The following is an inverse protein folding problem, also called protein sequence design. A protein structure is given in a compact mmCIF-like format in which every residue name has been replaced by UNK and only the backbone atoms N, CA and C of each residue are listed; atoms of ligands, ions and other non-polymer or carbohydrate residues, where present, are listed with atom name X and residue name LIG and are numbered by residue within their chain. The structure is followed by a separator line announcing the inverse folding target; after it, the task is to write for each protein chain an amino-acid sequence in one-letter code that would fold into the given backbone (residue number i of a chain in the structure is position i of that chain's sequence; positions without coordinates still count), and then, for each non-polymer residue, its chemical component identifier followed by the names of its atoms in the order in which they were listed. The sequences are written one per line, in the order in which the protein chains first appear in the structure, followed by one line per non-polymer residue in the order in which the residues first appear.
data_IF_998775140664
#
_entry.id   IF_998775140664
#
_cell.length_a   1.000
_cell.length_b   1.000
_cell.length_c   1.000
_cell.angle_alpha   90.00
_cell.angle_beta   90.00
_cell.angle_gamma   90.00
#
_symmetry.space_group_name_H-M   'P 1'
#
loop_
_entity.id
_entity.type
_entity.pdbx_description
1 polymer ?
#
# COMPACT_ATOMS: atom_id res chain seq x y z
N UNK A 1 -9.67 -12.94 -3.50
CA UNK A 1 -9.47 -11.81 -4.33
C UNK A 1 -8.41 -11.06 -4.17
N UNK A 2 -7.44 -10.80 -4.30
CA UNK A 2 -6.92 -9.69 -4.12
C UNK A 2 -7.34 -8.53 -5.09
N UNK A 3 -7.11 -7.43 -3.97
CA UNK A 3 -7.17 -5.37 -5.21
C UNK A 3 -6.08 -4.66 -4.42
N UNK A 4 -5.14 -4.25 -5.26
CA UNK A 4 -4.53 -3.29 -5.27
C UNK A 4 -4.81 -2.14 -5.34
N UNK A 5 -4.73 -1.12 -4.20
CA UNK A 5 -5.78 0.16 -4.39
C UNK A 5 -4.86 1.23 -4.50
N UNK A 6 -4.25 1.79 -5.70
CA UNK A 6 -3.47 2.91 -5.57
C UNK A 6 -3.96 4.45 -5.83
N UNK A 7 -2.97 5.05 -4.63
CA UNK A 7 -3.18 6.75 -4.51
C UNK A 7 -1.62 7.25 -4.38
N UNK A 8 -2.24 8.53 -4.68
CA UNK A 8 -1.39 9.22 -4.93
C UNK A 8 -1.50 10.50 -3.35
N UNK A 9 -0.57 11.43 -2.73
CA UNK A 9 -0.73 12.12 -1.48
C UNK A 9 -2.21 12.90 -1.29
N UNK A 10 -2.56 13.09 -0.39
CA UNK A 10 -4.20 14.04 0.00
C UNK A 10 -5.25 12.91 -1.02
N UNK A 11 -5.20 11.90 -0.75
CA UNK A 11 -6.66 10.96 -1.10
C UNK A 11 -7.36 10.92 0.25
N UNK A 12 -8.45 10.48 0.10
CA UNK A 12 -9.15 9.87 1.15
C UNK A 12 -8.93 8.29 0.96
N UNK A 13 -7.34 7.46 0.86
CA UNK A 13 -7.38 6.65 0.33
C UNK A 13 -7.25 5.75 1.78
N UNK A 14 -6.69 6.23 3.34
CA UNK A 14 -7.07 5.25 4.49
C UNK A 14 -8.87 5.30 4.98
N UNK A 15 -9.24 6.55 4.90
CA UNK A 15 -10.13 6.02 5.12
C UNK A 15 -11.63 5.19 4.25
N UNK A 16 -11.15 5.05 3.05
CA UNK A 16 -11.94 4.14 2.23
C UNK A 16 -11.44 2.27 2.46
N UNK A 17 -9.75 2.37 2.94
CA UNK A 17 -9.41 0.87 3.08
C UNK A 17 -10.18 0.50 4.68
N UNK A 18 -10.19 1.37 5.54
CA UNK A 18 -11.18 0.91 6.63
C UNK A 18 -12.64 1.16 6.37
N UNK A 19 -13.04 2.11 5.82
CA UNK A 19 -14.89 0.95 5.22
C UNK A 19 -14.43 -0.16 4.90
N UNK A 20 -13.92 -0.69 4.24
CA UNK A 20 -13.53 -2.15 3.57
C UNK A 20 -13.45 -2.74 4.67
N UNK A 21 -12.60 -2.64 5.27
CA UNK A 21 -12.16 -3.21 6.48
C UNK A 21 -12.75 -3.51 7.65
N UNK A 22 -14.35 -2.90 7.96
CA UNK A 22 -15.32 -3.48 8.39
C UNK A 22 -16.55 -4.58 7.80
N UNK A 23 -15.82 -4.78 6.87
CA UNK A 23 -17.11 -6.26 6.12
C UNK A 23 -15.92 -7.39 6.67
N UNK A 24 -16.95 -7.83 6.90
CA UNK A 24 -16.49 -9.65 7.48
C UNK A 24 -15.55 -10.53 6.44
N UNK A 25 -16.02 -10.04 5.32
CA UNK A 25 -15.32 -10.93 4.20
C UNK A 25 -14.01 -9.95 3.44
N UNK A 26 -13.23 -8.75 3.63
CA UNK A 26 -12.20 -8.13 3.86
C UNK A 26 -11.13 -8.08 4.64
N UNK A 27 -9.64 -8.48 4.19
CA UNK A 27 -8.59 -8.07 4.54
C UNK A 27 -8.22 -6.79 4.18
N UNK A 28 -7.32 -6.70 5.31
CA UNK A 28 -6.69 -4.90 4.74
C UNK A 28 -5.39 -4.96 5.30
N UNK A 29 -4.38 -4.40 4.38
CA UNK A 29 -3.22 -3.85 4.57
C UNK A 29 -3.07 -2.93 3.93
N UNK A 30 -2.12 -1.88 5.03
CA UNK A 30 -1.75 -0.56 4.78
C UNK A 30 -0.41 -0.74 4.25
N UNK A 31 -0.68 0.04 3.31
CA UNK A 31 1.03 0.61 2.81
C UNK A 31 2.21 -0.58 3.10
N UNK A 32 2.13 -1.77 2.41
CA UNK A 32 3.07 -2.50 2.70
C UNK A 32 4.70 -2.23 2.25
N UNK A 33 4.65 -1.44 1.20
CA UNK A 33 5.89 -0.93 0.91
C UNK A 33 6.67 0.05 1.83
N UNK A 34 5.93 0.47 2.58
CA UNK A 34 6.05 1.54 3.34
C UNK A 34 7.80 1.59 4.04
N UNK A 35 8.18 0.70 4.57
CA UNK A 35 9.05 0.36 5.40
C UNK A 35 10.45 0.48 4.48
N UNK A 36 9.88 -0.46 3.14
CA UNK A 36 10.77 -0.59 1.93
C UNK A 36 11.48 0.96 1.27
N UNK A 37 10.44 1.49 1.01
CA UNK A 37 10.32 2.66 0.72
C UNK A 37 11.74 3.94 1.60
N UNK A 38 11.15 3.70 2.65
CA UNK A 38 11.63 4.19 3.75
C UNK A 38 13.63 4.10 3.86
N UNK A 39 13.58 2.59 3.50
CA UNK A 39 14.87 2.26 3.79
C UNK A 39 15.94 2.45 2.10
N UNK A 40 15.34 2.14 1.25
CA UNK A 40 15.58 3.11 0.20
C UNK A 40 16.13 3.72 -0.28
N UNK A 41 15.36 4.86 0.05
CA UNK A 41 15.52 6.43 0.14
C UNK A 41 16.45 7.34 0.99
N UNK A 42 15.99 6.56 1.89
CA UNK A 42 16.79 7.39 3.22
C UNK A 42 16.23 8.06 4.00
N UNK A 43 14.88 8.99 3.36
CA UNK A 43 13.93 10.01 3.71
C UNK A 43 13.85 9.51 5.44
N UNK A 44 14.27 10.70 5.98
CA UNK A 44 13.71 10.64 7.55
C UNK A 44 12.62 10.90 7.62
N UNK A 45 11.85 10.27 8.78
CA UNK A 45 10.66 10.57 9.04
C UNK A 45 10.27 10.01 10.39
N UNK A 46 9.43 10.84 11.06
CA UNK A 46 8.72 10.14 12.65
C UNK A 46 8.49 9.04 12.44
N UNK A 47 9.30 8.73 13.50
CA UNK A 47 9.10 7.00 14.07
C UNK A 47 9.93 5.96 13.21
N UNK A 48 10.71 6.29 12.28
CA UNK A 48 11.39 5.95 11.21
C UNK A 48 11.71 3.91 11.74
N UNK A 49 12.74 4.50 12.72
CA UNK A 49 13.01 3.22 13.44
C UNK A 49 12.41 2.26 14.09
N UNK A 50 11.07 2.76 14.38
CA UNK A 50 10.10 1.66 14.83
C UNK A 50 9.46 1.00 13.35
N UNK A 51 9.43 1.89 12.35
CA UNK A 51 8.60 1.26 11.13
C UNK A 51 9.68 -0.25 10.96
N UNK A 52 11.25 0.83 10.71
CA UNK A 52 11.73 -0.31 10.20
C UNK A 52 12.40 -1.20 11.22
N UNK A 53 11.98 -1.28 12.24
CA UNK A 53 12.68 -2.38 12.80
C UNK A 53 10.81 -3.48 12.84
N UNK A 54 10.09 -3.10 12.99
CA UNK A 54 8.87 -3.71 12.64
C UNK A 54 8.24 -4.57 11.46
N UNK A 55 8.60 -3.91 10.27
CA UNK A 55 8.02 -4.21 8.54
C UNK A 55 8.75 -4.64 8.02
N UNK A 56 8.57 -5.33 6.75
CA UNK A 56 9.32 -5.88 5.90
C UNK A 56 10.04 -4.87 5.30
N UNK A 57 11.57 -5.06 4.95
CA UNK A 57 12.05 -3.87 4.26
C UNK A 57 12.37 -3.91 2.81
N UNK A 58 12.94 -5.73 2.82
CA UNK A 58 12.89 -6.26 1.29
C UNK A 58 12.00 -6.10 0.51
N UNK A 59 11.70 -5.35 -0.72
CA UNK A 59 10.81 -5.06 -1.48
C UNK A 59 10.28 -6.36 -2.41
N UNK A 60 11.19 -7.48 -2.47
CA UNK A 60 11.14 -8.53 -3.03
C UNK A 60 10.41 -9.53 -2.38
N UNK A 61 10.75 -9.68 -0.88
CA UNK A 61 9.83 -10.49 -0.07
C UNK A 61 8.20 -9.86 0.03
N UNK A 62 8.24 -8.29 0.04
CA UNK A 62 7.12 -7.89 0.22
C UNK A 62 5.81 -8.38 -0.86
N UNK A 63 7.03 -8.06 -2.35
CA UNK A 63 5.62 -8.64 -3.25
C UNK A 63 5.57 -10.00 -3.09
N UNK A 64 5.80 -10.72 -3.02
CA UNK A 64 5.54 -11.97 -2.87
C UNK A 64 4.58 -12.34 -1.64
N UNK A 65 4.74 -11.74 -0.53
CA UNK A 65 3.73 -11.38 0.54
C UNK A 65 2.36 -11.30 0.04
N UNK A 66 2.39 -10.13 -0.90
CA UNK A 66 1.03 -9.33 -1.25
C UNK A 66 0.12 -10.51 -2.38
N UNK A 67 0.99 -11.13 -2.73
CA UNK A 67 0.07 -12.09 -3.88
C UNK A 67 0.21 -13.78 -3.20
N UNK A 68 0.79 -13.77 -1.83
CA UNK A 68 0.69 -14.85 -1.11
C UNK A 68 -0.89 -15.11 -0.22
N UNK A 69 -1.44 -15.74 0.47
CA UNK A 69 -2.56 -16.41 1.33
C UNK A 69 -3.11 -14.96 1.92
N UNK A 70 -4.43 -14.91 1.34
CA UNK A 70 -5.10 -13.72 2.09
C UNK A 70 -5.06 -14.02 3.74
N UNK A 71 -4.84 -12.85 4.10
CA UNK A 71 -4.65 -12.76 5.99
C UNK A 71 -5.97 -13.56 6.17
N UNK A 72 -6.28 -14.45 6.90
CA UNK A 72 -6.97 -14.88 8.17
C UNK A 72 -8.44 -15.27 7.03
N UNK A 73 -7.73 -15.69 5.69
CA UNK A 73 -8.50 -17.02 4.66
C UNK A 73 -9.64 -16.04 3.99
N UNK A 74 -9.73 -14.65 4.18
CA UNK A 74 -10.73 -13.74 4.10
C UNK A 74 -10.61 -14.00 2.34
N UNK A 75 -12.15 -14.20 1.96
CA UNK A 75 -12.28 -14.02 0.69
C UNK A 75 -11.82 -12.74 -0.51
N UNK A 76 -11.68 -11.50 0.34
CA UNK A 76 -11.17 -10.75 -0.09
C UNK A 76 -10.01 -10.03 0.69
N UNK A 77 -9.10 -9.29 -0.47
CA UNK A 77 -7.83 -8.92 0.60
C UNK A 77 -7.64 -7.25 0.25
N UNK A 78 -7.98 -5.90 0.43
CA UNK A 78 -7.86 -4.81 0.04
C UNK A 78 -6.22 -4.46 0.65
N UNK A 79 -5.37 -3.94 -0.64
CA UNK A 79 -4.05 -3.55 0.05
C UNK A 79 -4.33 -1.62 -0.63
N UNK A 80 -3.82 -1.21 0.44
CA UNK A 80 -3.58 0.11 0.16
C UNK A 80 -2.46 0.59 -0.10
N UNK A 81 -2.39 0.71 -1.89
CA UNK A 81 -0.85 1.21 -1.87
C UNK A 81 -0.46 2.53 -2.12
N UNK A 82 0.89 3.46 -2.30
CA UNK A 82 0.84 4.58 -2.46
C UNK A 82 1.82 4.31 -3.49
N UNK A 83 1.32 5.44 -4.57
CA UNK A 83 2.15 5.51 -6.02
C UNK A 83 3.51 5.76 -5.94
N UNK A 84 3.68 6.83 -4.88
CA UNK A 84 5.43 6.96 -4.85
C UNK A 84 6.55 6.63 -3.96
N UNK A 85 5.96 5.17 -3.07
CA UNK A 85 6.36 3.93 -2.87
C UNK A 85 7.27 3.02 -3.61
N UNK A 86 6.45 2.76 -5.06
CA UNK A 86 7.10 2.27 -6.08
C UNK A 86 8.38 2.98 -6.89
N UNK A 87 9.05 2.97 -6.47
CA UNK A 87 10.42 3.57 -6.80
C UNK A 87 10.92 2.73 -8.03
N UNK A 88 11.87 3.30 -9.06
CA UNK A 88 12.73 2.52 -9.61
C UNK A 88 13.25 1.31 -8.61
N UNK A 89 13.60 0.23 -9.58
CA UNK A 89 14.01 -1.23 -9.13
C UNK A 89 13.24 -2.37 -8.32
N UNK A 90 11.81 -1.53 -7.99
CA UNK A 90 10.88 -2.07 -6.76
C UNK A 90 10.13 -2.97 -7.97
N UNK A 91 9.65 -4.58 -7.37
CA UNK A 91 9.42 -5.41 -8.54
C UNK A 91 7.58 -4.72 -8.45
N UNK A 92 7.14 -4.94 -9.52
CA UNK A 92 5.63 -4.33 -10.24
C UNK A 92 5.49 -5.33 -10.36
N UNK A 93 5.64 -7.00 -10.76
CA UNK A 93 5.17 -7.74 -11.79
C UNK A 93 3.75 -8.49 -10.95
N UNK A 94 3.97 -8.85 -9.66
CA UNK A 94 2.66 -9.10 -8.56
C UNK A 94 1.87 -8.56 -8.79
N UNK A 95 1.66 -7.45 -9.41
CA UNK A 95 0.08 -6.31 -9.25
C UNK A 95 -0.43 -6.99 -10.54
N UNK A 96 0.30 -7.49 -11.34
CA UNK A 96 -0.51 -8.30 -12.44
C UNK A 96 -1.40 -9.46 -11.66
N UNK A 97 -1.10 -10.17 -10.91
CA UNK A 97 -2.02 -11.06 -10.14
C UNK A 97 -3.17 -10.19 -9.62
N UNK A 98 -3.21 -9.11 -8.98
CA UNK A 98 -4.27 -8.20 -8.43
C UNK A 98 -4.48 -7.54 -9.35
N UNK A 99 -6.43 -7.48 -8.95
CA UNK A 99 -7.11 -6.03 -9.24
C UNK A 99 -6.89 -5.00 -8.98
N UNK A 100 -6.35 -4.08 -10.06
CA UNK A 100 -5.51 -3.10 -9.52
C UNK A 100 -6.94 -1.73 -9.98
N UNK A 101 -6.64 -0.88 -8.93
CA UNK A 101 -8.00 0.34 -8.86
C UNK A 101 -6.97 1.34 -8.31
N UNK A 102 -7.24 2.78 -9.18
CA UNK A 102 -6.31 3.67 -9.20
C UNK A 102 -7.72 4.71 -8.22
N UNK A 103 -7.62 5.59 -7.53
CA UNK A 103 -8.11 6.74 -6.96
C UNK A 103 -7.56 8.00 -6.98
N UNK A 104 -8.00 8.83 -7.69
CA UNK A 104 -8.11 10.19 -8.94
C UNK A 104 -8.64 10.76 -7.78
N UNK A 105 -8.10 12.29 -7.47
CA UNK A 105 -8.37 13.59 -7.25
C UNK A 105 -7.72 14.30 -7.90
N UNK A 106 -8.73 15.52 -8.27
CA UNK A 106 -8.69 16.56 -9.42
C UNK A 106 -7.73 17.43 -9.15
N UNK A 107 -6.48 17.60 -9.70
CA UNK A 107 -5.17 18.17 -9.92
C UNK A 107 -5.37 19.62 -8.79
N UNK A 108 -6.38 20.43 -9.33
CA UNK A 108 -6.48 21.58 -8.39
C UNK A 108 -6.96 21.38 -6.76
N UNK A 109 -7.27 20.30 -6.51
CA UNK A 109 -7.78 20.30 -5.13
C UNK A 109 -6.75 19.65 -4.43
N UNK A 110 -5.63 18.65 -4.99
CA UNK A 110 -4.52 18.08 -4.14
C UNK A 110 -3.61 19.30 -4.15
N UNK A 111 -3.49 20.69 -5.24
CA UNK A 111 -2.69 21.19 -4.73
C UNK A 111 -3.44 22.37 -3.44
N UNK A 112 -4.77 22.40 -3.67
CA UNK A 112 -5.00 23.89 -2.72
C UNK A 112 -5.16 22.67 -1.41
N UNK A 113 -5.03 21.42 -1.25
CA UNK A 113 -4.87 20.93 0.08
C UNK A 113 -3.19 20.78 0.56
N UNK A 114 -2.16 20.59 -0.17
CA UNK A 114 -1.49 21.22 0.33
C UNK A 114 -0.88 23.10 1.26
#
# INVERSE_FOLDING_TARGET
MKIAVWSGPRNLSTALMYSFGTRNDFAISDEPFYAAYLNATGIQHQMQEEILANQEQDPNIIAENCIGTNPDNKNYWYQKHMCQHMIEGFPLEWAKKCKNVFLIRHPARVIASY
#
